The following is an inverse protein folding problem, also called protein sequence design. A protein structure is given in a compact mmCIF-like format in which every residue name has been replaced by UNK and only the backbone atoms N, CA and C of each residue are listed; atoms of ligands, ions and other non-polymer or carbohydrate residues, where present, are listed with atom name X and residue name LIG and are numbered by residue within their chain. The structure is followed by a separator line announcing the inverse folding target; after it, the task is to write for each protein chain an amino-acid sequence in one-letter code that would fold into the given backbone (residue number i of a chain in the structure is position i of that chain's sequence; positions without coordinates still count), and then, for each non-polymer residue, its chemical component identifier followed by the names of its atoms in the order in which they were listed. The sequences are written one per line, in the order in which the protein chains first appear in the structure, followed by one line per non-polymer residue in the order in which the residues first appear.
data_IF_529424817619
#
_entry.id   IF_529424817619
#
_cell.length_a   1.000
_cell.length_b   1.000
_cell.length_c   1.000
_cell.angle_alpha   90.00
_cell.angle_beta   90.00
_cell.angle_gamma   90.00
#
_symmetry.space_group_name_H-M   'P 1'
#
loop_
_entity.id
_entity.type
_entity.pdbx_description
1 polymer ?
#
# COMPACT_ATOMS: atom_id res chain seq x y z
N UNK A 1 -2.91 -43.79 6.25
CA UNK A 1 -1.63 -42.99 5.51
C UNK A 1 -2.96 -41.58 4.96
N UNK A 2 -2.06 -40.17 4.62
CA UNK A 2 -2.81 -39.33 3.87
C UNK A 2 -4.23 -39.08 3.78
N UNK A 3 -3.41 -37.80 5.36
CA UNK A 3 -4.32 -36.75 5.99
C UNK A 3 -4.09 -35.68 4.69
N UNK A 4 -4.98 -35.99 3.67
CA UNK A 4 -5.53 -34.94 2.80
C UNK A 4 -5.88 -33.14 3.57
N UNK A 5 -4.81 -32.59 4.05
CA UNK A 5 -5.37 -31.19 3.94
C UNK A 5 -6.11 -30.04 3.04
N UNK A 6 -7.38 -30.36 3.02
CA UNK A 6 -8.08 -29.44 2.05
C UNK A 6 -7.42 -28.37 1.94
N UNK A 7 -7.08 -27.93 1.37
CA UNK A 7 -6.63 -26.40 1.04
C UNK A 7 -8.38 -25.53 1.05
N UNK A 8 -8.79 -25.39 2.37
CA UNK A 8 -10.15 -24.34 2.13
C UNK A 8 -9.46 -22.86 1.77
N UNK A 9 -9.42 -22.59 1.05
CA UNK A 9 -8.39 -21.31 0.74
C UNK A 9 -9.43 -21.30 -0.86
N UNK A 10 -11.00 -20.77 -0.65
CA UNK A 10 -11.69 -19.61 -1.78
C UNK A 10 -10.48 -19.25 -2.83
N UNK A 11 -10.66 -20.05 -4.34
CA UNK A 11 -10.03 -19.79 -5.25
C UNK A 11 -10.06 -18.53 -5.89
N UNK A 12 -10.31 -17.36 -5.01
CA UNK A 12 -10.63 -15.83 -5.54
C UNK A 12 -9.28 -15.96 -6.76
N UNK A 13 -9.41 -15.17 -8.01
CA UNK A 13 -8.49 -14.98 -8.96
C UNK A 13 -7.50 -14.05 -8.99
N UNK A 14 -6.34 -14.71 -8.83
CA UNK A 14 -5.10 -13.55 -8.35
C UNK A 14 -5.04 -12.24 -8.15
N UNK A 15 -6.20 -11.93 -9.49
CA UNK A 15 -6.56 -10.41 -10.06
C UNK A 15 -7.03 -9.66 -8.87
N UNK A 16 -8.08 -10.51 -8.74
CA UNK A 16 -9.04 -9.94 -7.36
C UNK A 16 -8.54 -9.71 -6.10
N UNK A 17 -7.71 -10.47 -5.80
CA UNK A 17 -7.54 -10.30 -4.47
C UNK A 17 -5.78 -8.95 -4.57
N UNK A 18 -5.50 -9.21 -5.53
CA UNK A 18 -4.72 -7.80 -5.83
C UNK A 18 -5.57 -6.76 -5.98
N UNK A 19 -6.30 -6.56 -7.05
CA UNK A 19 -7.00 -4.99 -6.68
C UNK A 19 -8.14 -4.82 -5.37
N UNK A 20 -8.09 -5.45 -4.61
CA UNK A 20 -8.80 -5.37 -3.30
C UNK A 20 -7.62 -5.15 -2.08
N UNK A 21 -6.54 -5.89 -2.16
CA UNK A 21 -5.38 -5.39 -1.87
C UNK A 21 -4.88 -3.63 -2.09
N UNK A 22 -4.71 -3.58 -3.39
CA UNK A 22 -4.01 -2.19 -3.95
C UNK A 22 -5.25 -0.97 -2.80
N UNK A 23 -6.01 -1.45 -3.42
CA UNK A 23 -7.39 -0.12 -2.77
C UNK A 23 -7.20 -0.21 -1.42
N UNK A 24 -7.41 -1.29 -0.77
CA UNK A 24 -6.92 -1.01 0.77
C UNK A 24 -5.50 -0.57 1.10
N UNK A 25 -4.42 -0.66 0.62
CA UNK A 25 -3.46 0.07 0.28
C UNK A 25 -3.44 1.89 -0.11
N UNK A 26 -4.41 2.32 -0.79
CA UNK A 26 -4.43 3.48 -1.26
C UNK A 26 -5.37 4.18 -0.21
N UNK A 27 -6.47 3.54 0.21
CA UNK A 27 -6.87 4.18 1.50
C UNK A 27 -6.84 4.02 3.02
N UNK A 28 -6.58 3.15 3.21
CA UNK A 28 -5.81 3.02 4.37
C UNK A 28 -3.95 3.28 4.63
N UNK A 29 -3.44 2.66 3.90
CA UNK A 29 -2.04 2.75 3.95
C UNK A 29 -1.43 4.17 3.35
N UNK A 30 -1.82 4.81 2.20
CA UNK A 30 -1.82 6.20 1.83
C UNK A 30 -2.13 7.30 2.76
N UNK A 31 -2.47 7.51 3.90
CA UNK A 31 -3.15 8.37 5.10
C UNK A 31 -2.05 9.86 4.86
N UNK A 32 -0.51 9.17 4.93
CA UNK A 32 0.37 10.57 4.73
C UNK A 32 -0.06 11.45 3.29
N UNK A 33 -0.40 10.38 2.31
CA UNK A 33 -0.28 11.38 1.08
C UNK A 33 -1.20 11.87 1.17
N UNK A 34 -2.89 11.60 1.53
CA UNK A 34 -3.88 12.35 1.93
C UNK A 34 -3.88 13.88 2.31
N UNK A 35 -3.36 13.37 3.70
CA UNK A 35 -2.81 14.73 4.37
C UNK A 35 -2.12 15.51 4.18
N UNK A 36 -0.96 15.45 3.07
CA UNK A 36 0.18 16.20 2.53
C UNK A 36 -0.94 16.53 0.92
N UNK A 37 -1.53 16.45 0.87
CA UNK A 37 -2.73 16.53 -0.82
C UNK A 37 -3.54 17.58 -0.21
N UNK A 38 -4.29 17.58 0.72
CA UNK A 38 -4.92 18.09 1.71
C UNK A 38 -4.63 19.70 1.78
N UNK A 39 -2.97 19.61 2.50
CA UNK A 39 -2.54 20.75 2.46
C UNK A 39 -2.05 21.79 1.63
N UNK A 40 -1.63 20.73 0.40
CA UNK A 40 -1.27 21.73 -0.98
C UNK A 40 -1.97 21.99 -1.57
N UNK A 41 -3.36 21.24 -1.79
CA UNK A 41 -4.15 21.88 -2.48
C UNK A 41 -5.59 22.45 -2.43
N UNK A 42 -5.22 23.65 -2.46
CA UNK A 42 -6.63 24.36 -1.84
C UNK A 42 -8.05 23.86 -2.76
N UNK A 43 -8.14 23.84 -3.29
CA UNK A 43 -9.28 23.28 -4.27
C UNK A 43 -10.29 23.08 -3.39
N UNK A 44 -11.53 23.66 -3.05
CA UNK A 44 -12.68 23.94 -2.80
C UNK A 44 -14.05 22.78 -3.99
N UNK A 45 -14.62 22.84 -3.08
CA UNK A 45 -16.09 22.05 -3.72
C UNK A 45 -15.70 20.92 -4.55
N UNK A 46 -16.34 20.58 -5.93
CA UNK A 46 -16.44 19.46 -6.60
C UNK A 46 -15.15 19.15 -7.26
N UNK A 47 -14.48 20.36 -7.84
CA UNK A 47 -13.42 20.09 -8.42
C UNK A 47 -12.27 19.16 -7.43
N UNK A 48 -12.49 19.60 -5.95
CA UNK A 48 -11.50 19.43 -5.46
C UNK A 48 -11.87 17.49 -4.75
N UNK A 49 -13.04 17.55 -4.86
CA UNK A 49 -13.44 15.90 -4.82
C UNK A 49 -13.03 15.39 -6.15
N UNK A 50 -13.59 15.64 -7.31
CA UNK A 50 -12.86 15.16 -8.57
C UNK A 50 -11.32 15.25 -8.47
N UNK A 51 -10.64 15.84 -8.49
CA UNK A 51 -9.20 15.87 -8.36
C UNK A 51 -8.63 14.44 -6.85
N UNK A 52 -9.22 14.29 -6.22
CA UNK A 52 -9.29 13.27 -5.08
C UNK A 52 -9.28 12.30 -6.06
N UNK A 53 -10.39 12.35 -6.17
CA UNK A 53 -11.11 10.51 -6.71
C UNK A 53 -10.46 10.34 -7.93
N UNK A 54 -9.59 11.06 -8.79
CA UNK A 54 -8.58 10.69 -10.01
C UNK A 54 -7.81 10.56 -9.86
N UNK A 55 -7.09 11.00 -8.45
CA UNK A 55 -5.70 10.64 -8.16
C UNK A 55 -5.33 9.41 -7.03
N UNK A 56 -6.81 9.32 -6.60
CA UNK A 56 -7.26 7.53 -5.95
C UNK A 56 -7.00 6.44 -6.87
N UNK A 57 -8.08 6.49 -7.75
CA UNK A 57 -7.80 6.11 -8.94
C UNK A 57 -6.42 5.53 -9.89
N UNK A 58 -5.55 6.94 -10.07
CA UNK A 58 -4.45 6.64 -10.72
C UNK A 58 -3.68 5.80 -9.83
N UNK A 59 -3.25 6.12 -8.05
CA UNK A 59 -2.85 5.24 -7.76
C UNK A 59 -3.10 3.87 -7.36
N UNK A 60 -4.11 3.36 -7.46
CA UNK A 60 -4.65 2.32 -7.54
C UNK A 60 -5.02 1.37 -8.38
N UNK A 61 -4.66 2.26 -9.91
CA UNK A 61 -4.11 1.23 -10.78
C UNK A 61 -2.87 1.09 -10.95
N UNK A 62 -1.86 2.30 -10.67
CA UNK A 62 -0.31 2.50 -10.51
C UNK A 62 -0.10 1.18 -9.71
N UNK A 63 -0.80 0.53 -8.34
CA UNK A 63 -0.47 -0.10 -7.32
C UNK A 63 -0.70 -1.90 -7.90
N UNK A 64 -2.19 -1.66 -8.89
CA UNK A 64 -2.84 -3.06 -9.67
C UNK A 64 -1.94 -3.42 -10.33
N UNK A 65 -1.44 -2.78 -11.32
CA UNK A 65 -0.31 -2.88 -11.88
C UNK A 65 0.91 -3.37 -11.57
N UNK A 66 1.87 -2.88 -10.16
CA UNK A 66 2.78 -3.18 -10.14
C UNK A 66 2.99 -4.47 -9.35
N UNK A 67 1.63 -4.98 -8.86
CA UNK A 67 1.31 -6.18 -7.97
C UNK A 67 1.11 -6.89 -8.49
N UNK A 68 0.14 -6.88 -10.15
CA UNK A 68 0.02 -7.77 -10.72
C UNK A 68 1.57 -8.22 -11.58
N UNK A 69 2.38 -7.52 -11.89
CA UNK A 69 3.44 -7.89 -12.47
C UNK A 69 4.54 -8.80 -11.46
N UNK A 70 4.35 -8.33 -10.39
CA UNK A 70 4.84 -8.89 -9.17
C UNK A 70 4.52 -10.31 -8.39
N UNK A 71 3.11 -10.68 -9.57
CA UNK A 71 1.60 -11.91 -9.24
C UNK A 71 2.25 -13.16 -9.45
N UNK A 72 3.45 -13.49 -9.38
CA UNK A 72 4.20 -14.87 -9.78
C UNK A 72 3.56 -15.72 -8.76
N UNK A 73 2.35 -16.97 -9.08
CA UNK A 73 2.09 -17.58 -8.49
C UNK A 73 2.63 -18.29 -6.96
N UNK A 74 3.49 -18.55 -6.78
CA UNK A 74 4.04 -18.61 -5.05
C UNK A 74 4.54 -17.67 -4.45
N UNK A 75 4.64 -16.90 -5.58
CA UNK A 75 5.30 -15.48 -4.69
C UNK A 75 4.06 -14.21 -4.31
N UNK A 76 3.08 -14.58 -4.45
CA UNK A 76 2.30 -13.37 -4.20
C UNK A 76 1.36 -13.24 -3.28
N UNK A 77 1.58 -14.47 -2.60
CA UNK A 77 1.31 -14.52 -0.81
C UNK A 77 2.57 -13.68 0.19
N UNK A 78 3.66 -13.84 -0.40
CA UNK A 78 4.72 -13.54 0.75
C UNK A 78 4.77 -11.66 0.37
N UNK A 79 4.88 -11.93 -0.77
CA UNK A 79 4.76 -10.49 -1.54
C UNK A 79 3.46 -9.30 -0.91
N UNK A 80 2.73 -9.80 -0.88
CA UNK A 80 1.41 -9.26 -0.40
C UNK A 80 1.59 -9.02 1.34
N UNK A 81 2.29 -9.73 1.86
CA UNK A 81 2.57 -9.63 2.88
C UNK A 81 3.30 -8.49 3.54
N UNK A 82 4.77 -8.91 2.91
CA UNK A 82 5.78 -7.87 2.79
C UNK A 82 5.84 -6.36 2.76
N UNK A 83 4.55 -6.45 1.41
CA UNK A 83 4.43 -5.20 1.28
C UNK A 83 3.16 -4.08 2.03
N UNK A 84 2.63 -5.09 2.85
CA UNK A 84 1.55 -4.98 4.01
C UNK A 84 2.46 -4.73 5.22
N UNK A 85 2.99 -5.01 5.78
CA UNK A 85 3.95 -5.03 6.45
C UNK A 85 4.89 -3.67 6.24
N UNK A 86 5.78 -3.55 5.28
CA UNK A 86 6.34 -2.14 4.73
C UNK A 86 5.62 -1.29 5.09
N UNK A 87 4.40 -0.97 4.15
CA UNK A 87 3.01 0.04 4.05
C UNK A 87 2.93 0.32 5.58
N UNK A 88 2.28 -0.72 6.30
CA UNK A 88 2.16 -0.44 8.09
C UNK A 88 3.42 0.30 8.23
N UNK A 89 4.54 0.26 8.40
CA UNK A 89 5.70 0.64 8.65
C UNK A 89 5.76 2.27 8.40
N UNK A 90 5.70 2.35 7.05
CA UNK A 90 5.45 3.67 6.11
C UNK A 90 4.43 4.49 6.85
N UNK A 91 3.27 4.16 6.98
CA UNK A 91 1.80 4.62 7.55
C UNK A 91 2.08 5.11 9.07
N UNK A 92 3.14 4.19 9.96
CA UNK A 92 3.23 4.65 11.32
C UNK A 92 4.18 5.47 11.44
N UNK A 93 5.47 5.20 10.60
CA UNK A 93 6.34 6.27 10.95
C UNK A 93 5.88 7.98 9.87
N UNK A 94 5.45 7.78 9.22
CA UNK A 94 4.45 9.44 8.33
C UNK A 94 3.32 9.72 9.15
N UNK A 95 2.87 9.13 10.34
CA UNK A 95 1.84 9.75 10.80
C UNK A 95 2.36 9.96 12.02
N UNK A 96 2.93 9.09 13.14
CA UNK A 96 3.25 9.49 14.16
C UNK A 96 4.62 10.48 14.58
N UNK A 97 5.68 10.46 13.35
CA UNK A 97 6.88 11.58 13.58
C UNK A 97 6.63 12.29 12.76
N UNK A 98 5.60 12.31 11.17
CA UNK A 98 5.41 13.62 10.53
C UNK A 98 6.66 13.81 9.66
N UNK A 99 7.55 12.72 9.45
CA UNK A 99 8.48 12.64 8.74
C UNK A 99 8.59 11.95 7.44
N UNK A 100 8.48 12.85 6.29
CA UNK A 100 8.71 11.86 5.17
C UNK A 100 9.58 10.78 5.37
N UNK A 101 9.62 9.30 4.46
CA UNK A 101 10.46 8.04 4.70
C UNK A 101 11.66 9.00 3.78
N UNK A 102 13.05 9.80 4.44
CA UNK A 102 14.22 10.47 3.14
C UNK A 102 15.15 9.35 3.71
N UNK A 103 16.40 9.86 2.65
CA UNK A 103 17.16 9.10 2.92
C UNK A 103 18.04 9.21 4.66
N UNK A 104 18.06 10.16 4.72
CA UNK A 104 18.46 10.40 6.06
C UNK A 104 17.92 9.73 7.27
N UNK A 105 16.83 9.77 7.20
CA UNK A 105 16.30 8.44 8.51
C UNK A 105 16.18 7.06 8.11
N UNK A 106 16.69 6.53 6.71
CA UNK A 106 17.18 4.96 6.31
C UNK A 106 18.57 5.03 6.98
N UNK A 107 19.17 6.17 6.64
CA UNK A 107 20.57 6.13 7.30
C UNK A 107 20.80 6.52 8.85
N UNK A 108 19.79 7.09 9.78
CA UNK A 108 19.90 6.85 11.07
C UNK A 108 19.22 5.58 11.70
N UNK A 109 18.61 4.79 11.07
CA UNK A 109 18.45 3.79 11.42
C UNK A 109 19.70 2.10 10.89
N UNK A 110 19.75 3.14 10.02
CA UNK A 110 21.49 1.99 9.96
C UNK A 110 22.82 2.48 10.60
N UNK A 111 22.49 4.00 10.93
CA UNK A 111 23.79 4.35 11.96
C UNK A 111 23.45 4.54 13.37
N UNK A 112 22.38 3.98 13.80
CA UNK A 112 22.16 4.05 15.09
C UNK A 112 23.25 2.52 15.79
N UNK A 113 23.49 2.54 16.18
CA UNK A 113 24.86 1.88 16.81
C UNK A 113 23.96 0.64 17.43
N UNK A 114 24.22 -0.64 17.60
CA UNK A 114 23.88 -1.59 18.51
C UNK A 114 24.78 -0.95 19.97
#
# INVERSE_FOLDING_TARGET
MGGGIKRFLPAIGSTRLVMLFALVLVVFYNAATWKALHGLVPLQGLKGFAFFASFAAFLWAAFTLLLTLVSFRPLLKPALTLVALCSAGATYFMGSYGISIDTVMVQNVFETNA
#
